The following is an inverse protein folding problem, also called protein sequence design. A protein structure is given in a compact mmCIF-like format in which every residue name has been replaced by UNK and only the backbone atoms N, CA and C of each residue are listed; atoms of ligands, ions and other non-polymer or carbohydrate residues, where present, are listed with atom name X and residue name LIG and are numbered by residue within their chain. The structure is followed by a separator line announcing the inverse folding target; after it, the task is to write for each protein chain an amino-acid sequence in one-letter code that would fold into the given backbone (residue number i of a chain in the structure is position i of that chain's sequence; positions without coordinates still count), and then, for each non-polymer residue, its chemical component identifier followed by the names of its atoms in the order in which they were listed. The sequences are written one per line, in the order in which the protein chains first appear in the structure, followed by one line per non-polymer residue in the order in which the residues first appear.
data_IF_068150493444
#
_entry.id   IF_068150493444
#
_cell.length_a   1.000
_cell.length_b   1.000
_cell.length_c   1.000
_cell.angle_alpha   90.00
_cell.angle_beta   90.00
_cell.angle_gamma   90.00
#
_symmetry.space_group_name_H-M   'P 1'
#
loop_
_entity.id
_entity.type
_entity.pdbx_description
1 polymer ?
#
# COMPACT_ATOMS: atom_id res chain seq x y z
N UNK A 1 3.02 -10.78 14.07
CA UNK A 1 2.46 -10.78 13.57
C UNK A 1 2.71 -10.50 12.16
N UNK A 2 1.80 -10.20 11.54
CA UNK A 2 1.64 -10.24 9.76
C UNK A 2 1.00 -8.51 9.49
N UNK A 3 1.86 -7.95 8.60
CA UNK A 3 1.22 -6.79 8.00
C UNK A 3 1.96 -6.49 7.13
N UNK A 4 0.58 -6.08 6.11
CA UNK A 4 0.55 -6.16 4.81
C UNK A 4 0.29 -4.09 4.32
N UNK A 5 1.52 -3.63 3.52
CA UNK A 5 1.34 -2.43 3.05
C UNK A 5 1.60 -2.16 1.48
N UNK A 6 0.32 -2.25 1.10
CA UNK A 6 -0.18 -2.39 -0.82
C UNK A 6 -0.20 -0.54 -1.12
N UNK A 7 1.21 -0.26 -1.72
CA UNK A 7 1.15 0.69 -2.16
C UNK A 7 0.95 0.93 -3.82
N UNK A 8 0.86 1.99 -4.44
CA UNK A 8 1.03 2.75 -5.45
C UNK A 8 2.53 2.82 -6.27
N UNK A 9 3.53 2.90 -5.40
CA UNK A 9 4.44 3.20 -5.55
C UNK A 9 5.20 4.12 -4.58
N UNK A 10 6.55 3.19 -4.50
CA UNK A 10 7.39 3.26 -3.16
C UNK A 10 8.83 4.25 -4.11
N UNK A 11 8.68 5.67 -4.54
CA UNK A 11 9.70 6.63 -4.60
C UNK A 11 9.68 7.66 -3.71
N UNK A 12 11.24 8.70 -3.35
CA UNK A 12 11.36 9.96 -2.81
C UNK A 12 10.06 10.76 -2.86
N UNK A 13 9.01 10.15 -1.58
CA UNK A 13 8.16 10.99 -1.30
C UNK A 13 7.87 11.00 0.17
N UNK A 14 6.72 12.34 0.55
CA UNK A 14 7.18 12.58 2.30
C UNK A 14 6.20 11.30 3.23
N UNK A 15 5.03 10.97 2.29
CA UNK A 15 4.42 9.48 2.81
C UNK A 15 5.25 8.43 2.65
N UNK A 16 6.09 7.95 1.50
CA UNK A 16 6.69 7.02 1.68
C UNK A 16 7.92 7.07 2.94
N UNK A 17 8.40 7.96 3.12
CA UNK A 17 9.48 7.96 4.59
C UNK A 17 8.71 7.87 6.02
N UNK A 18 7.59 7.97 6.20
CA UNK A 18 7.08 8.03 7.08
C UNK A 18 6.37 6.17 7.61
N UNK A 19 5.93 5.80 6.20
CA UNK A 19 5.95 4.63 5.94
C UNK A 19 6.73 3.43 5.90
N UNK A 20 8.27 3.92 5.69
CA UNK A 20 9.57 3.19 5.63
C UNK A 20 9.57 2.97 7.09
N UNK A 21 9.56 4.16 8.01
CA UNK A 21 10.09 4.18 9.35
C UNK A 21 9.08 3.12 10.03
N UNK A 22 8.13 3.33 9.42
CA UNK A 22 7.07 2.36 10.52
C UNK A 22 6.92 0.71 9.77
N UNK A 23 7.38 0.68 8.56
CA UNK A 23 7.59 -1.16 8.19
C UNK A 23 9.05 -1.30 8.96
N UNK A 24 10.25 -0.64 8.51
CA UNK A 24 11.42 -0.62 9.86
C UNK A 24 11.09 -0.97 11.31
N UNK A 25 10.27 -0.26 11.49
CA UNK A 25 10.10 -0.44 13.49
C UNK A 25 9.16 -1.76 13.98
N UNK A 26 8.35 -2.23 12.43
CA UNK A 26 7.83 -3.22 12.93
C UNK A 26 8.75 -4.61 12.84
N UNK A 27 9.25 -4.73 11.64
CA UNK A 27 10.12 -6.13 11.07
C UNK A 27 11.49 -6.05 12.44
N UNK A 28 11.79 -4.86 12.86
CA UNK A 28 12.36 -5.02 13.91
C UNK A 28 11.90 -5.31 14.97
N UNK A 29 10.87 -5.49 15.49
CA UNK A 29 10.17 -5.86 16.34
C UNK A 29 9.37 -7.13 16.29
N UNK A 30 9.87 -7.96 15.36
CA UNK A 30 9.81 -9.51 14.64
C UNK A 30 8.42 -9.19 14.38
N UNK A 31 8.18 -8.66 13.83
CA UNK A 31 6.98 -8.55 13.02
C UNK A 31 7.13 -9.10 11.47
N UNK A 32 5.80 -9.46 10.78
CA UNK A 32 6.32 -10.16 9.35
C UNK A 32 5.59 -8.80 8.47
N UNK A 33 6.38 -8.48 7.49
CA UNK A 33 6.30 -7.19 7.27
C UNK A 33 6.21 -7.61 5.59
N UNK A 34 5.07 -7.77 4.31
CA UNK A 34 5.16 -7.46 3.63
C UNK A 34 4.86 -6.04 2.60
N UNK A 35 5.70 -5.57 1.70
CA UNK A 35 5.47 -4.64 1.03
C UNK A 35 5.04 -5.11 -0.25
N UNK A 36 3.71 -4.75 -1.02
CA UNK A 36 3.11 -4.80 -2.56
C UNK A 36 3.17 -3.93 -3.08
N UNK A 37 4.05 -3.38 -4.06
CA UNK A 37 4.05 -2.63 -5.02
C UNK A 37 4.28 -2.66 -6.37
N UNK A 38 4.17 -1.93 -7.39
CA UNK A 38 4.52 -2.32 -8.81
C UNK A 38 5.53 -2.31 -9.11
N UNK A 39 6.67 -3.11 -9.60
CA UNK A 39 8.23 -2.93 -9.94
C UNK A 39 8.49 -1.79 -10.98
N UNK A 40 8.01 -1.17 -11.97
CA UNK A 40 7.98 0.18 -12.95
C UNK A 40 7.78 1.55 -11.46
N UNK A 41 7.53 1.13 -10.28
CA UNK A 41 7.37 2.14 -9.41
C UNK A 41 8.14 1.99 -8.29
N UNK A 42 8.86 1.10 -7.87
CA UNK A 42 9.79 0.85 -7.29
C UNK A 42 11.07 1.78 -7.23
N UNK A 43 11.77 2.36 -6.14
CA UNK A 43 12.82 3.29 -6.07
C UNK A 43 13.54 3.21 -4.72
N UNK A 44 14.11 2.19 -4.38
CA UNK A 44 14.67 1.90 -2.93
C UNK A 44 15.52 3.42 -2.65
N UNK A 45 14.98 4.68 -2.41
CA UNK A 45 15.62 5.30 -2.49
C UNK A 45 15.47 5.41 -0.39
N UNK A 46 14.61 5.16 0.57
CA UNK A 46 14.45 5.02 1.72
C UNK A 46 14.79 3.35 2.13
N UNK A 47 16.07 3.48 2.47
CA UNK A 47 16.67 1.75 3.31
C UNK A 47 15.19 0.82 3.74
N UNK A 48 14.88 -0.48 3.68
CA UNK A 48 13.79 -0.95 4.33
C UNK A 48 14.92 -1.65 5.18
N UNK A 49 14.28 -2.17 6.21
CA UNK A 49 15.33 -3.54 6.91
C UNK A 49 14.98 -4.51 6.09
N UNK A 50 15.91 -5.62 6.49
CA UNK A 50 15.83 -7.20 5.52
C UNK A 50 15.15 -8.22 5.61
N UNK A 51 14.03 -7.61 7.01
CA UNK A 51 13.09 -8.12 7.25
C UNK A 51 11.82 -8.20 6.79
N UNK A 52 11.49 -6.83 5.82
CA UNK A 52 10.65 -6.64 4.93
C UNK A 52 10.73 -7.51 3.76
N UNK A 53 9.81 -7.53 3.33
CA UNK A 53 9.50 -8.61 2.21
C UNK A 53 8.75 -7.60 0.66
N UNK A 54 9.85 -7.96 0.24
CA UNK A 54 9.26 -7.07 -1.08
C UNK A 54 8.63 -7.87 -2.05
N UNK A 55 7.49 -7.57 -2.32
CA UNK A 55 6.43 -8.44 -3.79
C UNK A 55 6.29 -7.18 -4.65
N UNK A 56 6.81 -7.58 -5.99
CA UNK A 56 6.43 -7.02 -7.06
C UNK A 56 4.67 -7.58 -7.55
N UNK A 57 4.29 -6.32 -8.06
CA UNK A 57 3.33 -7.01 -8.91
C UNK A 57 3.77 -5.87 -10.46
N UNK A 58 3.19 -6.44 -11.66
CA UNK A 58 3.33 -5.97 -13.22
C UNK A 58 3.24 -4.39 -13.27
N UNK A 59 3.91 -4.09 -14.11
CA UNK A 59 4.00 -2.59 -14.34
C UNK A 59 2.58 -1.93 -14.39
N UNK A 60 2.54 -0.76 -13.90
CA UNK A 60 1.42 -0.01 -14.04
C UNK A 60 1.41 0.54 -15.35
N UNK A 61 0.13 1.06 -15.69
CA UNK A 61 -0.33 1.69 -17.58
C UNK A 61 -1.04 2.86 -16.46
N UNK A 62 -0.86 3.63 -17.50
CA UNK A 62 -1.64 4.93 -17.03
C UNK A 62 -3.30 4.91 -17.92
N UNK A 63 -3.79 4.12 -18.19
CA UNK A 63 -5.63 3.74 -18.44
C UNK A 63 -6.17 3.34 -17.49
N UNK A 64 -7.36 3.73 -17.14
CA UNK A 64 -8.00 3.69 -16.62
C UNK A 64 -8.52 1.87 -16.53
N UNK A 65 -8.77 1.08 -16.99
CA UNK A 65 -8.48 -0.64 -17.05
C UNK A 65 -7.29 -0.59 -16.43
N UNK A 66 -6.17 -0.40 -16.49
CA UNK A 66 -4.94 -0.82 -16.06
C UNK A 66 -4.94 -0.59 -14.51
N UNK A 67 -4.81 0.89 -14.24
CA UNK A 67 -5.62 1.38 -12.78
C UNK A 67 -5.94 0.13 -11.93
N UNK A 68 -7.24 -0.61 -12.65
CA UNK A 68 -8.29 -1.05 -11.90
C UNK A 68 -7.34 -2.90 -11.78
N UNK A 69 -6.72 -2.76 -12.77
CA UNK A 69 -5.62 -4.01 -12.86
C UNK A 69 -4.49 -4.21 -11.70
N UNK A 70 -4.48 -2.92 -11.50
CA UNK A 70 -3.01 -2.81 -10.74
C UNK A 70 -3.55 -3.15 -9.33
N UNK A 71 -4.91 -2.74 -8.92
CA UNK A 71 -5.67 -2.39 -7.70
C UNK A 71 -5.51 -3.67 -7.56
N UNK A 72 -6.32 -4.50 -8.53
CA UNK A 72 -6.56 -5.99 -8.18
C UNK A 72 -5.08 -6.98 -8.04
N UNK A 73 -4.19 -6.21 -8.86
CA UNK A 73 -2.82 -7.26 -8.79
C UNK A 73 -2.28 -6.69 -7.06
N UNK A 74 -2.34 -5.64 -6.68
CA UNK A 74 -2.15 -5.26 -5.33
C UNK A 74 -2.87 -6.69 -4.15
N UNK A 75 -4.11 -6.21 -4.73
CA UNK A 75 -4.76 -8.00 -4.02
C UNK A 75 -4.74 -8.98 -3.88
N UNK A 76 -3.98 -9.63 -5.38
CA UNK A 76 -3.91 -10.76 -5.68
C UNK A 76 -2.87 -11.58 -5.49
N UNK A 77 -1.53 -10.69 -5.27
CA UNK A 77 -0.05 -10.85 -5.02
C UNK A 77 -0.17 -10.68 -3.51
N UNK A 78 -0.58 -9.83 -2.87
CA UNK A 78 -0.64 -9.65 -1.51
C UNK A 78 -0.71 -11.01 -0.77
N UNK A 79 -0.13 -11.28 0.50
CA UNK A 79 -0.36 -12.84 1.07
C UNK A 79 -1.40 -12.02 2.10
N UNK A 80 -1.51 -13.23 3.01
CA UNK A 80 -2.42 -13.35 4.35
C UNK A 80 -1.91 -12.45 5.08
N UNK A 81 -2.70 -11.24 6.06
CA UNK A 81 -2.04 -10.68 6.51
C UNK A 81 -3.09 -10.53 8.07
N UNK A 82 -2.83 -9.94 8.70
CA UNK A 82 -3.47 -9.70 10.05
C UNK A 82 -3.94 -8.41 10.23
N UNK A 83 -3.00 -7.33 9.44
CA UNK A 83 -3.60 -6.34 9.61
C UNK A 83 -2.58 -5.52 8.05
N UNK A 84 -3.82 -4.80 7.45
CA UNK A 84 -3.25 -4.12 6.26
C UNK A 84 -3.22 -2.85 6.19
N UNK A 85 -2.04 -1.90 6.17
CA UNK A 85 -2.21 -0.60 6.54
C UNK A 85 -1.66 0.16 5.21
N UNK A 86 -2.44 0.90 4.75
CA UNK A 86 -3.17 1.79 4.05
C UNK A 86 -2.94 3.43 4.11
N UNK A 87 -2.20 4.47 3.14
CA UNK A 87 -1.65 5.80 3.34
C UNK A 87 -2.43 6.14 2.27
N UNK A 88 -3.04 5.67 1.24
CA UNK A 88 -3.60 6.87 0.31
C UNK A 88 -5.12 6.02 -0.25
N UNK A 89 -6.13 6.68 -1.11
CA UNK A 89 -7.80 6.30 -0.54
C UNK A 89 -7.83 5.19 -1.67
N UNK A 90 -6.71 5.32 -3.12
CA UNK A 90 -6.91 3.85 -3.70
C UNK A 90 -6.29 3.09 -3.84
N UNK A 91 -6.01 2.62 -2.80
CA UNK A 91 -5.50 1.28 -1.78
C UNK A 91 -6.51 1.11 -0.39
N UNK A 92 -7.30 1.74 -0.63
CA UNK A 92 -8.56 1.40 0.13
C UNK A 92 -9.62 -0.01 -0.75
N UNK A 93 -9.11 0.05 -2.12
CA UNK A 93 -9.80 -0.77 -2.46
C UNK A 93 -9.41 -2.43 -2.46
N UNK A 94 -7.87 -2.50 -2.86
CA UNK A 94 -7.34 -3.59 -2.26
C UNK A 94 -7.41 -4.20 -0.72
N UNK A 95 -7.54 -3.29 0.19
CA UNK A 95 -7.64 -3.72 1.56
C UNK A 95 -8.80 -3.79 2.13
N UNK A 96 -10.01 -3.33 0.99
CA UNK A 96 -10.97 -3.84 1.59
C UNK A 96 -11.53 -5.50 1.10
N UNK A 97 -10.86 -6.07 0.21
CA UNK A 97 -11.06 -7.08 -0.53
C UNK A 97 -10.25 -8.14 0.41
N UNK A 98 -8.88 -7.15 0.96
CA UNK A 98 -8.16 -8.25 2.11
C UNK A 98 -9.11 -8.15 3.24
N UNK A 99 -9.50 -7.17 3.48
CA UNK A 99 -11.01 -7.14 4.68
C UNK A 99 -11.94 -8.62 4.84
N UNK A 100 -12.55 -8.40 3.75
CA UNK A 100 -13.47 -9.70 3.75
C UNK A 100 -13.37 -11.00 3.27
N UNK A 101 -12.33 -11.18 2.42
CA UNK A 101 -11.90 -12.18 1.98
C UNK A 101 -10.63 -12.91 2.54
N UNK A 102 -9.83 -12.17 3.37
CA UNK A 102 -8.67 -12.58 3.96
C UNK A 102 -8.72 -11.97 5.36
N UNK A 103 -9.92 -11.78 5.93
CA UNK A 103 -10.40 -11.27 7.31
C UNK A 103 -9.56 -10.53 8.03
N UNK A 104 -8.46 -9.88 7.01
CA UNK A 104 -7.65 -8.51 7.87
C UNK A 104 -8.23 -7.53 8.22
N UNK A 105 -7.21 -7.09 9.34
CA UNK A 105 -7.80 -5.86 10.00
C UNK A 105 -7.52 -4.53 9.05
N UNK A 106 -7.66 -3.58 8.94
CA UNK A 106 -7.13 -1.93 8.34
C UNK A 106 -7.47 -1.32 9.48
N UNK A 107 -5.67 -0.74 8.82
CA UNK A 107 -4.88 0.69 9.66
C UNK A 107 -4.93 1.48 8.26
N UNK A 108 -5.72 2.83 8.61
CA UNK A 108 -5.78 3.71 7.56
C UNK A 108 -4.81 4.86 8.07
N UNK A 109 -3.73 5.14 7.91
CA UNK A 109 -2.56 5.79 8.18
C UNK A 109 -2.63 7.28 7.65
N UNK A 110 -3.54 7.94 7.82
CA UNK A 110 -3.59 9.15 7.42
C UNK A 110 -2.47 10.38 7.97
N UNK A 111 -2.00 10.67 6.83
CA UNK A 111 -0.78 11.88 6.44
C UNK A 111 -1.47 13.10 6.13
N UNK A 112 -2.49 13.21 5.42
CA UNK A 112 -2.87 14.68 4.68
C UNK A 112 -4.73 14.45 4.84
N UNK A 113 -5.16 15.45 4.43
CA UNK A 113 -6.65 15.62 3.71
C UNK A 113 -6.71 15.21 2.68
N UNK A 114 -6.98 13.55 1.96
CA UNK A 114 -6.37 13.95 0.29
C UNK A 114 -7.21 14.15 -0.24
N UNK A 115 -9.17 14.66 -0.20
CA UNK A 115 -9.73 15.19 -0.67
C UNK A 115 -10.09 16.77 -1.37
N UNK A 116 -8.29 17.30 -0.46
CA UNK A 116 -8.25 18.65 -1.25
C UNK A 116 -7.53 18.48 -1.95
N UNK A 117 -6.89 17.62 -2.65
CA UNK A 117 -5.85 17.53 -3.70
C UNK A 117 -6.82 16.69 -5.01
N UNK A 118 -8.01 16.32 -5.66
CA UNK A 118 -8.83 15.64 -5.88
C UNK A 118 -10.07 16.39 -6.33
N UNK A 119 -10.46 16.72 -7.65
CA UNK A 119 -11.49 17.13 -8.25
C UNK A 119 -12.79 16.38 -7.87
N UNK A 120 -13.95 16.96 -7.65
CA UNK A 120 -15.36 16.23 -7.49
C UNK A 120 -15.16 15.24 -8.84
N UNK A 121 -15.63 13.97 -9.15
CA UNK A 121 -15.97 13.16 -8.17
C UNK A 121 -15.48 12.66 -6.88
N UNK A 122 -14.01 12.55 -7.39
CA UNK A 122 -13.00 11.46 -6.48
C UNK A 122 -12.46 12.17 -4.80
N UNK A 123 -12.98 13.45 -5.01
CA UNK A 123 -12.90 14.11 -3.12
C UNK A 123 -14.09 13.46 -2.75
N UNK A 124 -15.06 12.74 -3.09
CA UNK A 124 -15.61 12.37 -1.59
C UNK A 124 -14.99 10.71 -1.76
N UNK A 125 -14.74 10.23 -2.48
CA UNK A 125 -14.04 8.79 -2.07
C UNK A 125 -12.91 8.99 -1.05
N UNK A 126 -12.20 10.49 -1.31
CA UNK A 126 -11.11 10.48 -0.46
C UNK A 126 -11.31 11.32 0.82
N UNK A 127 -12.48 11.24 1.19
CA UNK A 127 -12.54 11.97 2.33
C UNK A 127 -13.34 11.20 3.42
#
# INVERSE_FOLDING_TARGET
MRFLFPLLSFKKHGGVRALSLLMNGLAERGHEVYLVVPEDTYEEFYELNPGVKKIFTPPRRRNPISVLLTLLHLFTKAPPADFVVLSFFPTYFPALLHKSLKKSKLVYYIQDAEQLFYPFPFSLIAS
#
